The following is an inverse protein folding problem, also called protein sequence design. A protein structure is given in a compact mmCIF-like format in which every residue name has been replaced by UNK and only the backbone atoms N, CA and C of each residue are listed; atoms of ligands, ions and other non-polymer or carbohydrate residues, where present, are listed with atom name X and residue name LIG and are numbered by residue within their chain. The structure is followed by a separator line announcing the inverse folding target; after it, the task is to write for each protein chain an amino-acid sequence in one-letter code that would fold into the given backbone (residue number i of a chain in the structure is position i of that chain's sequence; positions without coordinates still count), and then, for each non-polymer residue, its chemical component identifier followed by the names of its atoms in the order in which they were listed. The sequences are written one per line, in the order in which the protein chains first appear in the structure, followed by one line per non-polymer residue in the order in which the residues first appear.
data_IF_296694110476
#
_entry.id   IF_296694110476
#
_cell.length_a   1.000
_cell.length_b   1.000
_cell.length_c   1.000
_cell.angle_alpha   90.00
_cell.angle_beta   90.00
_cell.angle_gamma   90.00
#
_symmetry.space_group_name_H-M   'P 1'
#
loop_
_entity.id
_entity.type
_entity.pdbx_description
1 polymer ?
#
# COMPACT_ATOMS: atom_id res chain seq x y z
N UNK A 1 46.35 -32.24 2.57
CA UNK A 1 45.56 -33.03 0.96
C UNK A 1 45.32 -34.69 2.00
N UNK A 2 43.83 -34.74 1.98
CA UNK A 2 43.07 -36.13 2.62
C UNK A 2 41.72 -36.11 1.92
N UNK A 3 41.83 -36.91 0.98
CA UNK A 3 40.62 -37.88 0.71
C UNK A 3 39.16 -37.98 0.56
N UNK A 4 38.72 -37.90 -0.82
CA UNK A 4 37.50 -37.92 -1.78
C UNK A 4 36.52 -39.37 -0.68
N UNK A 5 35.75 -39.33 -0.54
CA UNK A 5 34.82 -40.41 0.17
C UNK A 5 33.22 -40.06 -0.79
N UNK A 6 32.93 -41.16 -1.71
CA UNK A 6 32.18 -41.40 -2.86
C UNK A 6 30.84 -42.09 -2.32
N UNK A 7 29.36 -41.85 -2.49
CA UNK A 7 28.72 -42.34 -2.49
C UNK A 7 27.66 -42.21 -1.74
N UNK A 8 26.05 -42.12 -2.09
CA UNK A 8 25.99 -42.93 -3.14
C UNK A 8 24.03 -41.89 -3.61
N UNK A 9 23.72 -42.39 -5.05
CA UNK A 9 22.44 -42.01 -5.40
C UNK A 9 21.29 -42.60 -4.72
N UNK A 10 20.07 -41.99 -4.95
CA UNK A 10 18.81 -42.35 -4.44
C UNK A 10 18.01 -41.58 -5.40
N UNK A 11 17.16 -42.67 -6.32
CA UNK A 11 16.24 -41.91 -7.03
C UNK A 11 14.66 -42.05 -6.43
N UNK A 12 14.14 -40.85 -6.34
CA UNK A 12 12.82 -40.97 -6.27
C UNK A 12 11.93 -40.42 -6.67
N UNK A 13 11.13 -40.66 -8.02
CA UNK A 13 10.45 -40.37 -8.69
C UNK A 13 8.84 -40.42 -7.85
N UNK A 14 7.96 -39.87 -7.39
CA UNK A 14 6.72 -39.96 -7.56
C UNK A 14 6.34 -38.64 -7.82
N UNK A 15 5.51 -38.65 -9.14
CA UNK A 15 4.18 -37.72 -10.11
C UNK A 15 2.88 -38.64 -9.52
N UNK A 16 2.14 -37.16 -9.57
CA UNK A 16 1.10 -37.09 -9.80
C UNK A 16 -0.40 -37.80 -9.10
N UNK A 17 -1.29 -36.48 -8.78
CA UNK A 17 -2.03 -36.70 -9.47
C UNK A 17 -2.82 -35.86 -8.97
N UNK A 18 -3.43 -34.24 -9.17
CA UNK A 18 -4.15 -33.31 -9.75
C UNK A 18 -5.32 -33.69 -9.48
N UNK A 19 -6.37 -34.04 -8.21
CA UNK A 19 -8.02 -33.72 -8.38
C UNK A 19 -8.60 -32.33 -8.73
N UNK A 20 -8.96 -31.67 -9.56
CA UNK A 20 -9.59 -31.00 -9.86
C UNK A 20 -11.00 -31.07 -9.85
N UNK A 21 -12.16 -30.66 -8.80
CA UNK A 21 -13.55 -30.81 -9.22
C UNK A 21 -14.19 -29.41 -9.78
N UNK A 22 -14.09 -29.33 -11.30
CA UNK A 22 -15.23 -28.14 -11.27
C UNK A 22 -16.80 -29.10 -11.97
N UNK A 23 -17.50 -29.03 -11.51
CA UNK A 23 -18.88 -28.38 -12.36
C UNK A 23 -20.00 -27.85 -11.92
N UNK A 24 -20.34 -27.23 -12.32
CA UNK A 24 -21.69 -26.20 -12.02
C UNK A 24 -23.13 -27.33 -12.70
N UNK A 25 -23.98 -27.02 -10.88
CA UNK A 25 -25.32 -27.47 -11.33
C UNK A 25 -25.97 -27.23 -12.60
N UNK A 26 -26.55 -27.18 -13.55
CA UNK A 26 -26.97 -27.28 -15.04
C UNK A 26 -29.10 -26.52 -14.44
N UNK A 27 -29.28 -25.31 -14.91
CA UNK A 27 -30.58 -25.48 -15.49
C UNK A 27 -31.68 -26.18 -15.70
N UNK A 28 -32.97 -25.81 -15.24
CA UNK A 28 -34.40 -26.28 -15.84
C UNK A 28 -34.58 -25.14 -16.25
N UNK A 29 -34.54 -24.98 -17.78
CA UNK A 29 -36.45 -24.98 -18.41
C UNK A 29 -37.15 -24.09 -18.21
N UNK A 30 -37.16 -22.87 -19.71
CA UNK A 30 -38.30 -22.85 -20.69
C UNK A 30 -37.88 -22.40 -21.81
N UNK A 31 -38.19 -23.15 -23.22
CA UNK A 31 -37.89 -22.39 -24.20
C UNK A 31 -39.11 -21.81 -24.63
N UNK A 32 -38.71 -20.69 -25.72
CA UNK A 32 -39.60 -20.42 -26.72
C UNK A 32 -39.53 -19.03 -26.93
N UNK A 33 -39.25 -18.15 -28.19
CA UNK A 33 -38.80 -18.91 -29.28
C UNK A 33 -39.43 -17.54 -29.96
N UNK A 34 -38.39 -17.07 -31.01
CA UNK A 34 -38.32 -16.12 -32.35
C UNK A 34 -39.09 -14.57 -32.32
N UNK A 35 -38.65 -13.61 -33.06
CA UNK A 35 -37.61 -13.69 -34.37
C UNK A 35 -38.02 -11.78 -34.60
N UNK A 36 -36.80 -11.03 -34.58
CA UNK A 36 -36.84 -10.06 -35.90
C UNK A 36 -37.65 -9.06 -35.65
N UNK A 37 -37.20 -7.30 -35.88
CA UNK A 37 -36.85 -6.91 -36.87
C UNK A 37 -37.79 -5.33 -36.59
N UNK A 38 -37.46 -4.20 -36.66
CA UNK A 38 -37.06 -3.36 -36.63
C UNK A 38 -38.75 -2.49 -36.92
N UNK A 39 -38.56 -0.50 -37.26
CA UNK A 39 -39.10 0.45 -37.89
C UNK A 39 -39.75 1.49 -36.49
N UNK A 40 -39.67 2.87 -36.45
CA UNK A 40 -39.21 3.50 -37.38
C UNK A 40 -39.92 4.67 -36.51
N UNK A 41 -39.60 6.08 -36.13
CA UNK A 41 -39.44 7.60 -36.26
C UNK A 41 -40.69 7.83 -36.10
N UNK A 42 -41.26 8.90 -35.38
CA UNK A 42 -41.30 10.31 -35.53
C UNK A 42 -42.25 11.16 -34.26
N UNK A 43 -41.88 11.99 -33.70
CA UNK A 43 -41.53 13.29 -34.07
C UNK A 43 -43.18 14.52 -33.63
N UNK A 44 -42.98 15.12 -33.02
CA UNK A 44 -43.87 16.89 -32.56
C UNK A 44 -44.57 16.95 -31.90
N UNK A 45 -45.85 17.71 -31.66
CA UNK A 45 -45.12 18.73 -31.14
C UNK A 45 -46.16 19.75 -30.49
N UNK A 46 -45.63 20.20 -28.94
CA UNK A 46 -46.39 21.55 -29.01
C UNK A 46 -47.61 21.81 -28.02
N UNK A 47 -47.55 22.15 -26.56
CA UNK A 47 -47.56 23.63 -26.60
C UNK A 47 -46.98 24.46 -25.07
N UNK A 48 -46.89 25.28 -25.10
CA UNK A 48 -46.28 26.65 -24.10
C UNK A 48 -47.96 27.54 -24.12
N UNK A 49 -48.09 28.43 -23.47
CA UNK A 49 -47.53 29.64 -23.32
C UNK A 49 -47.54 30.36 -21.86
N UNK A 50 -46.70 31.70 -21.92
CA UNK A 50 -46.42 33.14 -21.19
C UNK A 50 -45.46 33.38 -20.23
N UNK A 51 -44.96 34.31 -20.74
CA UNK A 51 -44.54 35.62 -20.27
C UNK A 51 -44.79 35.61 -18.68
N UNK A 52 -43.85 36.22 -18.01
CA UNK A 52 -43.16 37.58 -17.27
C UNK A 52 -41.77 37.87 -17.03
N UNK A 53 -41.67 39.40 -17.60
CA UNK A 53 -40.19 40.00 -17.23
C UNK A 53 -40.58 40.80 -16.09
N UNK A 54 -39.36 40.88 -14.94
CA UNK A 54 -39.00 42.20 -14.31
C UNK A 54 -37.57 42.19 -13.71
N UNK A 55 -36.42 42.54 -14.11
CA UNK A 55 -35.65 42.92 -13.45
C UNK A 55 -34.98 42.98 -12.47
N UNK A 56 -33.57 43.15 -12.04
CA UNK A 56 -32.27 42.92 -11.12
C UNK A 56 -32.51 43.99 -10.07
N UNK A 57 -32.19 43.14 -9.12
CA UNK A 57 -31.24 44.50 -8.14
C UNK A 57 -30.67 44.11 -6.79
N UNK A 58 -29.26 44.18 -7.17
CA UNK A 58 -28.00 43.50 -6.50
C UNK A 58 -28.16 43.47 -4.76
N UNK A 59 -27.96 42.59 -4.16
CA UNK A 59 -27.38 42.62 -3.11
C UNK A 59 -26.15 41.75 -2.29
N UNK A 60 -24.90 41.94 -2.71
CA UNK A 60 -23.78 41.00 -2.60
C UNK A 60 -23.72 40.69 -0.84
N UNK A 61 -23.88 39.88 -0.18
CA UNK A 61 -23.77 39.45 0.62
C UNK A 61 -22.26 38.46 0.28
N UNK A 62 -21.31 38.87 0.22
CA UNK A 62 -20.23 38.20 0.47
C UNK A 62 -19.59 37.94 1.67
N UNK A 63 -20.45 36.35 1.81
CA UNK A 63 -20.37 35.64 3.22
C UNK A 63 -18.52 35.06 3.05
N UNK A 64 -17.54 36.08 3.48
CA UNK A 64 -16.75 35.42 4.02
C UNK A 64 -16.30 34.20 4.87
N UNK A 65 -17.02 32.95 4.40
CA UNK A 65 -16.89 31.65 5.29
C UNK A 65 -15.46 31.54 5.03
N UNK A 66 -14.68 32.24 5.98
CA UNK A 66 -12.87 32.31 6.78
C UNK A 66 -13.39 30.72 7.21
N UNK A 67 -13.83 29.65 6.27
CA UNK A 67 -13.27 28.54 6.35
C UNK A 67 -11.71 28.07 7.36
N UNK A 68 -12.14 27.87 8.84
CA UNK A 68 -10.86 27.95 9.63
C UNK A 68 -10.23 26.50 9.10
N UNK A 69 -8.85 27.12 8.68
CA UNK A 69 -8.26 25.51 8.19
C UNK A 69 -7.90 24.84 9.70
N UNK A 70 -8.89 23.46 9.55
CA UNK A 70 -8.57 22.37 10.03
C UNK A 70 -7.36 22.00 9.60
N UNK A 71 -5.95 22.36 10.50
CA UNK A 71 -5.08 21.50 10.26
C UNK A 71 -5.06 19.98 9.92
N UNK A 72 -5.08 19.83 8.35
CA UNK A 72 -5.59 18.37 8.10
C UNK A 72 -4.11 17.45 8.23
N UNK A 73 -3.89 16.43 9.04
CA UNK A 73 -2.82 15.86 9.09
C UNK A 73 -2.62 15.24 7.91
N UNK A 74 -0.87 14.93 7.22
CA UNK A 74 -1.08 14.27 5.95
C UNK A 74 -1.33 13.02 6.42
N UNK A 75 -0.81 12.29 7.30
CA UNK A 75 -1.32 11.02 7.87
C UNK A 75 -2.91 10.50 8.12
N UNK A 76 -3.22 9.67 8.03
CA UNK A 76 -4.89 9.76 8.56
C UNK A 76 -4.91 7.97 8.50
N UNK A 77 -6.27 7.20 8.95
CA UNK A 77 -6.57 6.15 9.06
C UNK A 77 -7.01 5.80 7.64
N UNK A 78 -7.71 6.46 6.94
CA UNK A 78 -7.96 6.07 5.66
C UNK A 78 -6.78 5.58 4.67
N UNK A 79 -5.87 6.35 5.12
CA UNK A 79 -4.51 6.14 4.27
C UNK A 79 -3.64 5.15 4.70
N UNK A 80 -3.74 5.19 6.13
CA UNK A 80 -3.02 3.82 6.66
C UNK A 80 -3.83 2.46 6.18
N UNK A 81 -5.19 1.82 6.30
CA UNK A 81 -5.82 1.28 5.44
C UNK A 81 -5.31 1.35 3.92
N UNK A 82 -5.29 2.17 3.45
CA UNK A 82 -4.85 2.27 1.54
C UNK A 82 -3.39 1.62 1.66
N UNK A 83 -2.50 1.75 2.59
CA UNK A 83 -1.09 1.56 2.56
C UNK A 83 -1.11 0.09 3.27
N UNK A 84 -1.95 -0.20 4.00
CA UNK A 84 -1.98 -1.97 4.56
C UNK A 84 -2.54 -2.99 3.41
N UNK A 85 -3.53 -2.30 2.76
CA UNK A 85 -3.98 -3.14 1.23
C UNK A 85 -3.04 -3.61 0.17
N UNK A 86 -2.25 -2.27 0.44
CA UNK A 86 -1.03 -2.07 -0.82
C UNK A 86 0.00 -3.06 -0.33
N UNK A 87 0.61 -3.62 0.64
CA UNK A 87 1.42 -3.94 1.20
C UNK A 87 1.27 -5.60 1.56
N UNK A 88 -0.40 -6.04 1.78
CA UNK A 88 -0.85 -7.35 1.45
C UNK A 88 -1.17 -8.00 0.23
N UNK A 89 -1.37 -6.94 -0.80
CA UNK A 89 -1.10 -7.09 -1.92
C UNK A 89 0.19 -7.23 -2.94
N UNK A 90 1.23 -6.27 -2.22
CA UNK A 90 2.17 -5.98 -3.41
C UNK A 90 3.31 -7.38 -2.68
N UNK A 91 3.07 -7.49 -1.69
CA UNK A 91 4.58 -9.12 -0.87
C UNK A 91 4.58 -10.14 -1.40
N UNK A 92 3.49 -10.71 -1.72
CA UNK A 92 2.91 -11.69 -2.37
C UNK A 92 4.07 -11.80 -3.74
N UNK A 93 3.85 -10.97 -4.59
CA UNK A 93 4.24 -11.02 -5.37
C UNK A 93 6.32 -10.56 -5.39
N UNK A 94 6.67 -10.89 -4.53
CA UNK A 94 8.29 -10.62 -4.04
C UNK A 94 8.12 -11.87 -3.21
N UNK A 95 7.36 -13.26 -3.13
CA UNK A 95 7.57 -14.32 -2.04
C UNK A 95 7.70 -13.52 -0.52
N UNK A 96 6.97 -12.39 -0.19
CA UNK A 96 7.20 -12.13 1.08
C UNK A 96 5.99 -11.61 1.30
N UNK A 97 5.69 -11.72 3.07
CA UNK A 97 4.38 -11.11 4.25
C UNK A 97 5.00 -10.41 4.53
N UNK A 98 4.51 -9.33 4.81
CA UNK A 98 4.59 -8.64 6.05
C UNK A 98 3.78 -8.34 7.29
N UNK A 99 4.40 -7.75 8.46
CA UNK A 99 3.85 -7.57 9.76
C UNK A 99 3.54 -6.25 9.66
N UNK A 100 2.65 -5.59 9.81
CA UNK A 100 2.33 -4.15 10.34
C UNK A 100 3.24 -3.45 11.58
N UNK A 101 4.17 -2.78 11.77
CA UNK A 101 4.89 -2.27 13.24
C UNK A 101 3.81 -1.45 13.76
N UNK A 102 3.94 -1.40 15.11
CA UNK A 102 2.99 -0.49 16.09
C UNK A 102 4.34 0.32 16.53
N UNK A 103 3.83 1.76 17.05
CA UNK A 103 4.73 2.51 17.78
C UNK A 103 5.49 1.91 19.03
N UNK A 104 4.64 0.79 19.06
CA UNK A 104 5.19 0.38 20.45
C UNK A 104 5.97 -0.47 19.91
N UNK A 105 6.51 -1.26 19.16
CA UNK A 105 7.36 -2.26 18.08
C UNK A 105 8.39 -1.32 17.82
N UNK A 106 8.36 -0.32 17.53
CA UNK A 106 9.43 0.49 16.97
C UNK A 106 9.91 0.69 18.04
N UNK A 107 9.82 1.37 19.09
CA UNK A 107 10.46 1.72 20.52
C UNK A 107 11.52 0.77 20.95
N UNK A 108 11.44 -0.75 20.45
CA UNK A 108 11.88 -1.80 21.29
C UNK A 108 13.02 -1.85 19.66
N UNK A 109 13.01 -1.80 18.87
CA UNK A 109 13.73 -1.42 17.69
C UNK A 109 14.53 -0.53 17.32
N UNK A 110 14.13 1.02 17.75
CA UNK A 110 14.40 2.35 18.08
C UNK A 110 15.91 2.61 18.65
N UNK A 111 16.06 1.79 19.78
CA UNK A 111 17.37 2.58 21.03
C UNK A 111 18.37 2.35 19.93
N UNK A 112 19.01 1.59 19.27
CA UNK A 112 20.21 1.53 18.83
C UNK A 112 20.63 1.47 17.47
N UNK A 113 20.95 1.95 16.72
CA UNK A 113 21.34 1.99 14.83
C UNK A 113 20.46 1.91 13.94
N UNK A 114 19.03 3.24 13.85
CA UNK A 114 18.47 3.55 13.26
C UNK A 114 19.24 4.31 12.27
N UNK A 115 19.97 4.81 11.59
CA UNK A 115 20.67 5.20 10.72
C UNK A 115 20.30 5.30 8.99
N UNK A 116 20.46 6.54 8.65
CA UNK A 116 19.83 6.51 7.15
C UNK A 116 21.56 6.29 6.45
N UNK A 117 21.56 5.94 5.35
CA UNK A 117 22.16 5.50 3.94
C UNK A 117 23.27 4.62 4.62
N UNK A 118 24.27 4.81 5.66
CA UNK A 118 25.11 4.12 6.38
C UNK A 118 25.10 3.49 7.16
N UNK A 119 25.79 2.65 7.61
CA UNK A 119 25.82 2.48 9.51
C UNK A 119 26.17 3.11 10.44
N UNK A 120 27.09 4.51 9.91
CA UNK A 120 27.26 5.52 10.88
C UNK A 120 26.47 6.72 10.63
N UNK A 121 25.49 6.46 9.62
CA UNK A 121 24.43 7.72 9.55
C UNK A 121 25.26 8.78 8.64
N UNK A 122 23.87 9.58 7.94
CA UNK A 122 24.48 10.62 7.17
C UNK A 122 24.22 11.51 8.71
N UNK A 123 23.95 12.06 9.49
CA UNK A 123 23.13 12.34 10.89
C UNK A 123 21.89 13.09 10.49
N UNK A 124 20.96 12.39 9.52
CA UNK A 124 19.31 12.66 9.52
C UNK A 124 18.93 11.80 10.86
N UNK A 125 17.57 13.10 11.30
CA UNK A 125 16.90 12.22 12.67
C UNK A 125 15.63 10.99 11.53
N UNK A 126 15.27 10.34 12.37
CA UNK A 126 14.35 9.13 12.21
C UNK A 126 13.54 8.91 13.03
N UNK A 127 12.63 8.95 13.24
CA UNK A 127 11.50 8.98 14.37
C UNK A 127 10.16 8.48 13.90
N UNK A 128 9.59 7.77 14.96
CA UNK A 128 7.89 7.61 14.44
C UNK A 128 6.87 9.37 14.80
N UNK A 129 6.09 9.56 13.95
CA UNK A 129 5.24 10.28 13.57
C UNK A 129 3.41 9.81 13.67
N UNK A 130 2.85 10.08 14.35
CA UNK A 130 1.21 9.80 14.77
C UNK A 130 0.21 10.72 13.04
N UNK A 131 0.79 11.35 12.72
CA UNK A 131 0.87 13.07 11.91
C UNK A 131 1.33 12.81 10.72
N UNK A 132 2.09 12.40 10.53
CA UNK A 132 3.22 12.53 9.84
C UNK A 132 3.84 13.94 9.15
N UNK A 133 3.58 14.34 10.46
CA UNK A 133 4.27 15.70 10.62
C UNK A 133 5.22 15.89 12.34
N UNK A 134 6.68 16.74 12.23
CA UNK A 134 6.80 16.67 12.98
C UNK A 134 8.69 17.34 13.07
N UNK A 135 9.28 17.03 13.99
CA UNK A 135 10.50 17.63 14.19
C UNK A 135 11.75 17.32 13.27
N UNK A 136 11.72 15.51 13.20
CA UNK A 136 12.89 15.02 12.32
C UNK A 136 12.53 14.81 10.60
N UNK A 137 14.12 14.47 10.47
CA UNK A 137 14.15 14.78 9.14
C UNK A 137 13.17 13.68 8.31
N UNK A 138 12.90 12.41 9.21
CA UNK A 138 12.40 11.46 8.35
C UNK A 138 11.12 11.35 9.61
N UNK A 139 9.74 11.59 9.06
CA UNK A 139 8.83 11.35 10.31
C UNK A 139 7.71 10.15 9.77
N UNK A 140 8.33 9.06 10.56
CA UNK A 140 8.05 7.36 9.78
C UNK A 140 6.46 7.36 10.81
N UNK A 141 5.43 7.44 9.35
CA UNK A 141 4.13 6.82 9.63
C UNK A 141 3.55 5.62 10.08
N UNK A 142 4.38 4.92 9.05
CA UNK A 142 3.85 3.69 9.02
C UNK A 142 5.24 2.37 8.99
N UNK A 143 5.21 1.31 9.41
CA UNK A 143 6.72 0.38 8.83
C UNK A 143 5.51 -0.69 9.02
N UNK A 144 6.33 -1.86 8.22
CA UNK A 144 6.19 -3.36 7.71
C UNK A 144 7.91 -3.70 7.32
N UNK A 145 7.16 -5.19 8.89
CA UNK A 145 8.72 -5.92 8.75
C UNK A 145 8.61 -7.72 7.72
N UNK A 146 9.19 -8.66 7.42
CA UNK A 146 9.27 -9.50 7.10
C UNK A 146 10.30 -9.79 7.69
N UNK A 147 10.61 -10.99 8.15
CA UNK A 147 11.84 -11.87 8.70
C UNK A 147 11.91 -12.98 7.76
N UNK A 148 12.91 -12.92 7.23
CA UNK A 148 14.02 -13.21 6.21
C UNK A 148 14.53 -14.79 7.00
N UNK A 149 14.70 -15.94 6.34
CA UNK A 149 15.49 -17.07 6.74
C UNK A 149 17.06 -16.81 6.20
N UNK A 150 18.00 -17.47 6.58
CA UNK A 150 19.60 -17.57 5.46
C UNK A 150 19.30 -18.39 4.29
N UNK A 151 17.73 -19.46 3.98
CA UNK A 151 17.65 -19.74 2.78
C UNK A 151 16.97 -18.88 1.97
N UNK A 152 15.91 -17.70 2.01
CA UNK A 152 15.33 -16.80 1.70
C UNK A 152 14.00 -17.06 1.15
N UNK A 153 13.79 -17.91 2.02
CA UNK A 153 12.02 -18.30 2.70
C UNK A 153 11.95 -17.00 4.04
N UNK A 154 10.70 -16.95 4.54
CA UNK A 154 10.56 -16.05 5.74
C UNK A 154 9.06 -15.74 5.91
N UNK A 155 8.76 -14.90 7.12
CA UNK A 155 6.94 -14.74 7.45
C UNK A 155 7.51 -13.17 7.77
N UNK A 156 6.32 -12.31 8.02
CA UNK A 156 5.62 -11.22 8.67
C UNK A 156 5.63 -11.60 9.84
N UNK A 157 6.53 -10.66 10.75
CA UNK A 157 6.88 -10.63 11.95
C UNK A 157 6.62 -9.55 12.27
N UNK A 158 5.82 -8.92 13.97
CA UNK A 158 6.44 -7.77 14.41
C UNK A 158 7.76 -7.78 15.17
N UNK A 159 8.40 -8.91 15.41
CA UNK A 159 9.51 -8.87 16.28
C UNK A 159 10.36 -8.90 14.77
N UNK A 160 11.08 -7.93 14.65
CA UNK A 160 12.35 -7.77 14.01
C UNK A 160 13.73 -8.89 14.13
N UNK A 161 14.05 -9.52 13.19
CA UNK A 161 15.03 -10.69 13.32
C UNK A 161 16.12 -10.07 12.61
N UNK A 162 17.43 -10.99 12.93
CA UNK A 162 18.74 -10.33 12.62
C UNK A 162 18.51 -10.49 11.15
N UNK A 163 17.90 -11.02 10.24
CA UNK A 163 17.71 -11.95 9.21
C UNK A 163 16.19 -10.89 8.73
N UNK A 164 16.26 -9.63 8.19
CA UNK A 164 15.04 -8.99 7.85
C UNK A 164 14.99 -8.11 6.74
N UNK A 165 13.80 -7.75 6.22
CA UNK A 165 13.74 -6.58 4.90
C UNK A 165 12.61 -5.89 5.65
N UNK A 166 12.73 -4.62 6.37
CA UNK A 166 11.65 -3.42 6.68
C UNK A 166 11.46 -2.80 5.96
N UNK A 167 10.15 -2.38 5.86
CA UNK A 167 9.96 -1.05 5.04
C UNK A 167 9.50 -0.29 5.85
N UNK A 168 10.13 1.84 5.58
CA UNK A 168 9.39 2.42 6.61
C UNK A 168 8.50 3.37 5.27
N UNK A 169 7.85 3.94 5.81
CA UNK A 169 7.26 5.22 4.91
C UNK A 169 7.40 6.65 5.65
N UNK A 170 7.44 7.41 5.20
CA UNK A 170 7.73 8.69 6.17
C UNK A 170 7.37 9.74 5.28
N UNK A 171 7.08 10.72 5.78
CA UNK A 171 7.15 12.35 5.40
C UNK A 171 8.58 12.67 5.40
N UNK A 172 9.62 13.31 4.69
CA UNK A 172 10.93 14.15 4.43
C UNK A 172 10.73 15.20 3.89
N UNK A 173 10.78 16.15 4.91
CA UNK A 173 10.51 17.73 3.89
C UNK A 173 9.31 18.13 3.50
N UNK A 174 7.92 17.15 4.23
CA UNK A 174 6.60 17.46 3.74
C UNK A 174 6.81 15.92 2.30
N UNK A 175 7.74 15.58 1.56
CA UNK A 175 7.56 14.58 0.45
C UNK A 175 7.61 13.61 0.96
N UNK A 176 6.83 12.92 0.28
CA UNK A 176 6.60 10.95 0.65
C UNK A 176 7.95 10.29 0.38
N UNK A 177 8.39 9.80 1.26
CA UNK A 177 9.36 8.78 0.81
C UNK A 177 9.75 7.71 1.69
N UNK A 178 9.49 6.29 0.70
CA UNK A 178 9.63 5.09 1.22
C UNK A 178 11.15 4.56 1.15
N UNK A 179 11.68 3.93 2.49
CA UNK A 179 12.55 3.44 2.88
C UNK A 179 12.64 2.36 2.89
N UNK A 180 13.21 1.28 2.91
CA UNK A 180 14.13 0.17 3.19
C UNK A 180 15.10 -0.28 3.86
N UNK A 181 15.08 -0.92 5.21
CA UNK A 181 16.44 -2.03 5.52
C UNK A 181 16.62 -3.39 5.73
N UNK A 182 17.41 -3.77 4.76
CA UNK A 182 17.93 -5.13 4.60
C UNK A 182 18.94 -5.58 5.43
N UNK A 183 18.95 -6.55 6.19
CA UNK A 183 19.60 -6.99 6.71
C UNK A 183 19.92 -8.47 7.01
N UNK A 184 21.30 -9.09 7.18
CA UNK A 184 21.52 -10.34 7.33
C UNK A 184 22.12 -10.68 8.79
N UNK A 185 22.71 -9.53 9.26
CA UNK A 185 23.37 -9.44 10.59
C UNK A 185 23.05 -8.61 11.78
N UNK A 186 21.76 -8.31 11.55
CA UNK A 186 20.69 -7.12 12.20
C UNK A 186 21.16 -5.72 11.92
N UNK A 187 20.64 -4.63 12.77
CA UNK A 187 20.74 -3.62 13.37
C UNK A 187 19.57 -3.08 11.83
N UNK A 188 19.70 -1.85 12.05
CA UNK A 188 18.61 -1.17 11.22
C UNK A 188 19.18 0.18 9.98
N UNK A 189 19.82 -0.39 8.88
CA UNK A 189 20.32 0.40 7.98
C UNK A 189 19.13 1.05 7.17
N UNK A 190 18.68 2.19 6.93
CA UNK A 190 17.61 2.83 6.23
C UNK A 190 18.18 3.60 4.93
N UNK A 191 17.62 3.18 3.96
CA UNK A 191 17.86 3.82 2.86
C UNK A 191 16.61 3.96 1.46
N UNK A 192 16.61 5.09 0.89
CA UNK A 192 15.52 4.94 -0.14
C UNK A 192 15.26 3.42 -0.64
N UNK A 193 13.93 3.02 -0.85
CA UNK A 193 14.04 2.01 -1.91
C UNK A 193 13.94 2.07 -3.17
N UNK A 194 15.08 1.02 -3.55
CA UNK A 194 15.10 1.05 -5.17
C UNK A 194 13.97 0.26 -5.86
N UNK A 195 12.56 -0.02 -5.15
CA UNK A 195 11.46 -0.49 -5.20
C UNK A 195 10.66 -0.10 -5.94
N UNK A 196 10.49 0.69 -7.40
CA UNK A 196 9.76 1.47 -7.67
C UNK A 196 8.21 1.14 -7.42
N UNK A 197 7.40 0.04 -7.88
CA UNK A 197 6.20 -0.45 -7.19
C UNK A 197 5.80 0.43 -6.11
N UNK A 198 6.64 -0.21 -5.04
CA UNK A 198 6.73 0.72 -3.31
C UNK A 198 6.76 2.34 -3.03
N UNK A 199 7.83 2.85 -4.32
CA UNK A 199 8.07 3.98 -3.97
C UNK A 199 6.80 4.86 -5.13
N UNK A 200 6.09 4.13 -6.17
CA UNK A 200 5.22 4.82 -6.29
C UNK A 200 3.49 5.36 -6.03
N UNK A 201 3.56 4.01 -5.44
CA UNK A 201 2.26 3.09 -4.53
C UNK A 201 2.44 4.10 -3.25
N UNK A 202 3.25 4.44 -2.64
CA UNK A 202 3.34 5.02 -1.20
C UNK A 202 3.13 6.89 -1.82
N UNK A 203 3.65 7.65 -2.84
CA UNK A 203 3.66 8.79 -3.03
C UNK A 203 1.89 9.16 -3.25
N UNK A 204 1.37 7.98 -4.47
CA UNK A 204 0.09 7.81 -4.61
C UNK A 204 -0.87 7.93 -3.02
N UNK A 205 -0.46 7.69 -2.11
CA UNK A 205 -1.62 7.06 -0.86
C UNK A 205 -0.95 8.21 0.00
N UNK A 206 0.11 8.72 -0.18
CA UNK A 206 0.77 10.03 0.85
C UNK A 206 0.08 11.12 0.37
N UNK A 207 -0.14 11.73 -1.08
CA UNK A 207 -0.57 12.54 -1.63
C UNK A 207 -2.02 12.48 -2.23
N UNK A 208 -2.91 11.47 -1.72
CA UNK A 208 -4.22 11.33 -1.87
C UNK A 208 -5.19 12.26 -0.41
N UNK A 209 -5.98 12.75 -1.33
CA UNK A 209 -6.82 14.13 -0.73
C UNK A 209 -7.95 12.95 0.47
N UNK A 210 -8.11 13.72 1.47
CA UNK A 210 -8.82 12.78 2.37
C UNK A 210 -10.61 13.24 1.49
N UNK A 211 -11.09 12.43 1.27
CA UNK A 211 -12.85 12.88 1.32
C UNK A 211 -13.55 11.95 2.35
#
# INVERSE_FOLDING_TARGET
MHKIITGTLTLGAALFLLAGCSSSSSSSKTASSSSTTAKKSSSAQTSSPTSSQSSQEETSSASSSQAAATSSTPWNSAKAQQLRSFMNAWGPSMHQSYAELSPGDYQWYGGANNTIGSYEGDGSTFEWSTTGTGNYDYNVVAMYNYNKSPQGDGTASTNIGEYHITYAFAYHNGQPVALVSQSTNGGMVWTPTKNATVQSNWARIAGSATN
#
